data_IF_815660790818
#
_entry.id   IF_815660790818
#
_cell.length_a   1.000
_cell.length_b   1.000
_cell.length_c   1.000
_cell.angle_alpha   90.00
_cell.angle_beta   90.00
_cell.angle_gamma   90.00
#
_symmetry.space_group_name_H-M   'P 1'
#
loop_
_entity.id
_entity.type
_entity.pdbx_description
1 polymer ?
#
# COMPACT_ATOMS: atom_id res chain seq x y z
N UNK A 1 -3.28 -0.63 19.61
CA UNK A 1 -3.64 -1.19 18.06
C UNK A 1 -3.48 -2.89 18.26
N UNK A 2 -2.84 -3.51 18.67
CA UNK A 2 -2.58 -5.06 18.60
C UNK A 2 -3.26 -5.93 20.16
N UNK A 3 -4.49 -5.20 20.72
CA UNK A 3 -4.50 -5.81 21.96
C UNK A 3 -5.36 -7.14 21.84
N UNK A 4 -5.96 -7.18 20.76
CA UNK A 4 -6.80 -8.74 20.56
C UNK A 4 -5.80 -9.82 20.30
N UNK A 5 -4.93 -9.46 19.23
CA UNK A 5 -3.90 -10.20 18.80
C UNK A 5 -3.52 -11.11 20.09
N UNK A 6 -2.88 -9.62 21.21
CA UNK A 6 -1.99 -10.34 22.46
C UNK A 6 -2.55 -11.17 23.22
N UNK A 7 -4.09 -10.90 23.35
CA UNK A 7 -4.80 -12.01 24.20
C UNK A 7 -5.31 -12.97 23.88
N UNK A 8 -5.36 -13.34 21.96
CA UNK A 8 -5.42 -14.66 21.84
C UNK A 8 -4.23 -15.38 21.50
N UNK A 9 -3.07 -14.80 21.00
CA UNK A 9 -2.04 -15.48 21.63
C UNK A 9 -1.54 -16.56 23.22
N UNK A 10 -2.13 -16.28 23.88
CA UNK A 10 -2.32 -16.26 25.57
C UNK A 10 -2.64 -18.14 25.07
N UNK A 11 -3.66 -17.86 24.13
CA UNK A 11 -4.79 -18.98 23.97
C UNK A 11 -4.34 -20.15 22.51
N UNK A 12 -3.21 -19.93 21.60
CA UNK A 12 -2.95 -20.15 20.55
C UNK A 12 -2.27 -19.43 19.46
N UNK A 13 -2.24 -19.57 18.75
CA UNK A 13 -1.87 -18.97 16.91
C UNK A 13 -3.26 -17.85 16.51
N UNK A 14 -2.78 -16.60 16.08
CA UNK A 14 -3.48 -15.75 15.64
C UNK A 14 -3.42 -16.13 14.23
N UNK A 15 -4.70 -16.26 13.72
CA UNK A 15 -4.79 -15.54 11.98
C UNK A 15 -4.84 -14.21 11.37
N UNK A 16 -4.32 -13.34 11.40
CA UNK A 16 -4.23 -12.11 11.02
C UNK A 16 -4.54 -12.25 9.32
N UNK A 17 -6.16 -11.99 9.04
CA UNK A 17 -6.07 -11.67 7.76
C UNK A 17 -6.08 -10.33 6.87
N UNK A 18 -5.54 -10.00 6.31
CA UNK A 18 -5.15 -8.21 5.71
C UNK A 18 -5.92 -9.07 4.32
N UNK A 19 -6.13 -7.77 3.28
CA UNK A 19 -6.67 -7.36 2.13
C UNK A 19 -5.37 -8.23 1.19
N UNK A 20 -6.07 -9.24 0.01
CA UNK A 20 -5.05 -9.68 -0.85
C UNK A 20 -4.33 -9.26 -1.80
N UNK A 21 -3.28 -9.41 -1.81
CA UNK A 21 -2.43 -9.28 -3.14
C UNK A 21 -3.13 -8.47 -4.07
N UNK A 22 -2.91 -7.38 -4.45
CA UNK A 22 -4.24 -7.10 -5.64
C UNK A 22 -4.60 -5.46 -5.54
N UNK A 23 -4.43 -5.16 -4.08
CA UNK A 23 -4.38 -3.76 -4.28
C UNK A 23 -3.07 -3.10 -4.61
N UNK A 24 -3.54 -2.21 -5.69
CA UNK A 24 -3.05 -2.14 -7.58
C UNK A 24 -1.93 -1.01 -6.08
N UNK A 25 -0.83 -1.10 -6.65
CA UNK A 25 0.63 -0.42 -6.41
C UNK A 25 0.08 0.95 -6.45
N UNK A 26 -0.21 1.66 -4.99
CA UNK A 26 -0.67 3.13 -4.75
C UNK A 26 0.78 3.66 -5.15
N UNK A 27 0.61 4.59 -6.07
CA UNK A 27 1.68 5.22 -6.70
C UNK A 27 1.65 6.53 -5.60
N UNK A 28 2.78 6.78 -5.16
CA UNK A 28 3.17 7.87 -5.01
C UNK A 28 4.25 9.24 -5.16
N UNK A 29 3.90 10.50 -4.56
CA UNK A 29 5.46 10.59 -5.15
C UNK A 29 6.40 10.51 -4.31
N UNK A 30 7.79 10.32 -5.29
CA UNK A 30 8.98 9.59 -4.99
C UNK A 30 9.90 10.94 -3.52
N UNK A 31 9.48 12.17 -4.01
CA UNK A 31 10.01 12.88 -3.34
C UNK A 31 9.21 13.11 -1.81
N UNK A 32 8.17 13.60 -1.65
CA UNK A 32 7.34 13.83 -0.46
C UNK A 32 6.70 12.47 0.26
N UNK A 33 6.28 11.48 -0.58
CA UNK A 33 5.64 10.37 -0.13
C UNK A 33 4.06 10.79 -0.64
N UNK A 34 3.19 11.55 -0.90
CA UNK A 34 2.46 12.13 -1.02
C UNK A 34 1.73 11.10 -2.26
N UNK A 35 0.19 10.59 -1.59
CA UNK A 35 -0.17 9.59 -2.74
C UNK A 35 -0.55 10.14 -4.06
N UNK A 36 -0.68 9.74 -4.89
CA UNK A 36 -1.06 10.09 -6.29
C UNK A 36 -2.28 9.65 -6.56
N UNK A 37 -3.05 10.69 -6.79
CA UNK A 37 -4.44 11.20 -6.80
C UNK A 37 -5.03 11.30 -8.10
N UNK A 38 -6.17 10.60 -9.09
CA UNK A 38 -6.70 11.56 -10.10
C UNK A 38 -7.38 12.23 -9.95
N UNK A 39 -6.90 13.37 -10.56
CA UNK A 39 -7.68 15.09 -10.73
C UNK A 39 -9.03 14.76 -10.57
N UNK A 40 -9.93 13.77 -11.41
CA UNK A 40 -11.08 13.73 -11.96
C UNK A 40 -11.85 13.05 -10.49
N UNK A 41 -11.46 12.20 -9.60
CA UNK A 41 -12.53 11.43 -9.14
C UNK A 41 -11.81 10.93 -7.27
N UNK A 42 -10.25 11.94 -7.27
CA UNK A 42 -9.64 11.70 -5.97
C UNK A 42 -9.41 9.75 -6.44
N UNK A 43 -9.51 9.17 -7.51
CA UNK A 43 -9.53 7.66 -6.78
C UNK A 43 -7.59 7.47 -7.21
N UNK A 44 -6.94 6.37 -6.62
CA UNK A 44 -5.87 5.97 -6.66
C UNK A 44 -5.04 5.99 -7.94
N UNK A 45 -4.50 6.48 -8.54
CA UNK A 45 -3.33 6.49 -9.87
C UNK A 45 -2.62 5.07 -9.93
N UNK A 46 -2.47 4.32 -11.17
CA UNK A 46 -2.02 3.04 -11.18
C UNK A 46 -0.69 3.22 -12.25
N UNK A 47 0.12 2.43 -12.29
CA UNK A 47 0.76 2.45 -13.74
C UNK A 47 0.70 0.70 -14.24
N UNK A 48 0.19 0.69 -15.73
CA UNK A 48 0.78 -1.16 -16.14
C UNK A 48 1.76 -1.30 -16.47
N UNK A 49 2.68 -0.77 -16.41
CA UNK A 49 4.14 -1.08 -16.22
C UNK A 49 5.10 -0.39 -16.31
N UNK A 50 6.79 -0.58 -16.37
CA UNK A 50 7.66 0.49 -16.61
C UNK A 50 7.59 1.09 -17.87
N UNK A 51 7.17 2.31 -17.45
CA UNK A 51 7.00 3.53 -18.37
C UNK A 51 5.66 3.72 -19.41
N UNK A 52 4.79 2.70 -18.73
CA UNK A 52 2.93 3.34 -19.41
C UNK A 52 2.39 4.13 -18.63
N UNK A 53 1.58 4.62 -19.56
CA UNK A 53 0.79 5.42 -18.99
C UNK A 53 -0.28 5.39 -17.45
N UNK A 54 -0.39 6.37 -16.74
CA UNK A 54 -0.75 6.28 -15.30
C UNK A 54 -2.02 6.09 -15.74
N UNK A 55 -3.06 5.49 -14.98
CA UNK A 55 -4.33 5.30 -15.28
C UNK A 55 -5.16 5.88 -13.53
N UNK A 56 -6.58 5.81 -13.45
CA UNK A 56 -7.37 6.18 -12.12
C UNK A 56 -7.54 4.25 -12.37
N UNK A 57 -7.47 3.92 -11.09
CA UNK A 57 -8.37 2.41 -10.87
C UNK A 57 -9.61 2.70 -10.68
N UNK A 58 -10.22 3.48 -10.16
CA UNK A 58 -11.89 4.04 -10.24
C UNK A 58 -12.61 4.38 -11.57
N UNK A 59 -12.26 5.51 -12.32
CA UNK A 59 -12.77 5.63 -13.26
C UNK A 59 -12.13 5.60 -14.66
N UNK A 60 -10.78 4.62 -14.71
CA UNK A 60 -10.28 4.32 -15.91
C UNK A 60 -9.26 5.56 -16.94
N UNK A 61 -9.60 7.07 -16.50
CA UNK A 61 -9.31 7.94 -16.71
C UNK A 61 -7.40 8.17 -16.68
N UNK A 62 -6.90 8.03 -18.23
CA UNK A 62 -5.47 8.47 -18.02
C UNK A 62 -5.03 9.88 -17.70
N UNK A 63 -4.31 9.74 -16.91
CA UNK A 63 -3.15 10.91 -16.52
C UNK A 63 -2.18 10.95 -16.75
N UNK A 64 -1.82 11.60 -17.89
CA UNK A 64 -0.42 11.97 -18.67
C UNK A 64 -0.10 12.78 -18.14
N UNK A 65 -0.54 13.80 -17.10
CA UNK A 65 0.93 14.87 -17.15
C UNK A 65 0.73 15.05 -15.39
N UNK A 66 0.82 13.96 -14.64
CA UNK A 66 1.12 13.97 -12.96
C UNK A 66 2.38 14.70 -12.53
N UNK A 67 1.80 15.50 -11.34
CA UNK A 67 2.53 16.04 -10.90
C UNK A 67 1.99 15.83 -9.16
N UNK A 68 3.20 16.21 -8.12
CA UNK A 68 2.27 16.33 -6.79
C UNK A 68 2.48 17.23 -6.58
N UNK A 69 0.96 17.50 -5.92
CA UNK A 69 0.53 19.10 -5.57
C UNK A 69 1.30 19.67 -4.26
N UNK A 70 1.58 19.08 -3.12
CA UNK A 70 2.23 18.96 -2.26
C UNK A 70 3.61 19.46 -2.56
N UNK A 71 4.78 19.09 -3.86
CA UNK A 71 5.90 19.36 -4.07
C UNK A 71 5.96 19.75 -5.15
N UNK A 72 5.62 19.73 -6.12
CA UNK A 72 5.77 19.98 -7.19
C UNK A 72 6.65 18.52 -7.93
N UNK A 73 7.16 17.60 -7.29
CA UNK A 73 7.84 16.24 -8.14
C UNK A 73 7.02 15.42 -9.07
N UNK A 74 7.41 15.25 -9.84
CA UNK A 74 7.37 14.32 -11.08
C UNK A 74 7.00 12.96 -11.14
N UNK A 75 8.35 12.66 -10.30
CA UNK A 75 8.63 11.17 -9.96
C UNK A 75 7.75 10.08 -9.21
N UNK A 76 7.28 9.39 -9.72
CA UNK A 76 6.68 8.28 -8.90
C UNK A 76 6.95 6.84 -8.84
N UNK A 77 6.89 6.64 -7.08
CA UNK A 77 7.37 5.26 -6.60
C UNK A 77 6.09 4.18 -6.46
N UNK A 78 6.13 3.33 -6.73
CA UNK A 78 5.04 2.55 -6.47
C UNK A 78 5.47 2.26 -4.69
N UNK A 79 3.99 2.39 -4.03
CA UNK A 79 3.86 2.05 -2.22
C UNK A 79 3.37 0.58 -2.57
N UNK A 80 4.12 -0.43 -2.02
CA UNK A 80 4.20 -1.85 -1.47
C UNK A 80 3.58 -1.46 -0.19
N UNK A 81 2.22 -1.48 0.30
CA UNK A 81 1.17 -2.22 1.19
C UNK A 81 1.42 -3.29 1.29
N UNK A 82 1.94 -4.48 1.27
CA UNK A 82 0.90 -5.60 1.07
C UNK A 82 0.64 -6.24 2.32
N UNK A 83 0.40 -7.43 2.48
CA UNK A 83 0.57 -8.66 3.73
C UNK A 83 2.42 -8.37 4.28
N UNK A 84 3.06 -8.14 3.39
CA UNK A 84 4.49 -7.84 3.92
C UNK A 84 4.40 -6.97 5.19
N UNK A 85 4.08 -5.96 4.19
CA UNK A 85 3.99 -4.32 5.62
C UNK A 85 3.34 -5.00 6.95
N UNK A 86 2.29 -5.32 7.01
CA UNK A 86 1.70 -5.58 7.62
C UNK A 86 2.28 -7.11 8.66
N UNK A 87 2.78 -7.79 8.00
CA UNK A 87 3.90 -8.92 8.73
C UNK A 87 5.04 -7.84 8.97
N UNK A 88 5.77 -7.11 8.30
CA UNK A 88 6.98 -6.64 9.17
C UNK A 88 6.29 -5.92 10.57
N UNK A 89 5.19 -5.14 10.36
CA UNK A 89 4.58 -4.49 11.42
C UNK A 89 4.14 -5.43 12.75
N UNK A 90 3.73 -6.23 12.79
CA UNK A 90 3.36 -7.53 13.31
C UNK A 90 4.50 -7.77 13.84
N UNK A 91 6.03 -8.69 12.96
CA UNK A 91 6.87 -8.75 13.80
C UNK A 91 8.02 -7.72 14.44
N UNK A 92 7.41 -6.36 14.16
CA UNK A 92 7.93 -5.46 15.37
C UNK A 92 7.15 -5.31 16.64
N UNK A 93 5.74 -5.81 16.38
CA UNK A 93 5.23 -5.41 17.57
C UNK A 93 5.19 -6.61 18.52
N UNK A 94 5.27 -7.99 18.19
CA UNK A 94 5.42 -9.33 18.43
C UNK A 94 7.16 -10.12 18.58
N UNK A 95 7.89 -9.35 19.02
CA UNK A 95 9.24 -9.90 18.76
C UNK A 95 9.81 -11.28 19.47
N UNK A 96 9.06 -11.90 19.94
CA UNK A 96 9.08 -13.29 20.58
C UNK A 96 8.42 -14.27 19.67
N UNK A 97 7.20 -13.78 18.97
CA UNK A 97 6.40 -14.63 18.88
C UNK A 97 6.44 -14.64 16.87
N UNK A 98 7.30 -16.17 16.35
CA UNK A 98 6.69 -16.28 14.72
C UNK A 98 5.76 -15.81 14.07
N UNK A 99 6.20 -14.80 13.02
CA UNK A 99 5.21 -14.46 12.08
C UNK A 99 5.31 -15.41 10.89
N UNK A 100 4.17 -15.73 10.14
CA UNK A 100 4.06 -16.66 9.23
C UNK A 100 3.34 -15.71 8.22
N UNK A 101 4.11 -16.11 7.04
CA UNK A 101 2.92 -15.32 5.81
C UNK A 101 2.32 -16.80 4.92
N UNK A 102 1.59 -16.73 4.15
CA UNK A 102 1.20 -17.34 3.56
C UNK A 102 1.41 -16.46 2.24
N UNK A 103 2.48 -17.28 1.53
CA UNK A 103 2.81 -16.32 -0.06
C UNK A 103 1.55 -15.62 -0.78
#
# INVERSE_FOLDING_TARGET
>A
AWQVAREGLKHGPVLVQVPRRGYVPRLACERCREPARCRHCAGPLEAQGSGAALRCGWCGVEEASWHCESCGGFRLRAQVVGARRTAEELGRAFPAVPVRTSG
#
